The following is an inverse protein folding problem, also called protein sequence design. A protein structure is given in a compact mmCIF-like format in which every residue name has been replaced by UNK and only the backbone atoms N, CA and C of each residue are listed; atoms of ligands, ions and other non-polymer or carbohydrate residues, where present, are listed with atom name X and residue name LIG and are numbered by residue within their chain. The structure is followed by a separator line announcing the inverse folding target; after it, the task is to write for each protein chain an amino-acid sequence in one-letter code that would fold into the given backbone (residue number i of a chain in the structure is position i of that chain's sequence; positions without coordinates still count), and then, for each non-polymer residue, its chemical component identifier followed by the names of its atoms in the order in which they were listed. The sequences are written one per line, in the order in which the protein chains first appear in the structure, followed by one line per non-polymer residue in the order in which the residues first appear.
data_IF_140312230835
#
_entry.id   IF_140312230835
#
_cell.length_a   1.000
_cell.length_b   1.000
_cell.length_c   1.000
_cell.angle_alpha   90.00
_cell.angle_beta   90.00
_cell.angle_gamma   90.00
#
_symmetry.space_group_name_H-M   'P 1'
#
loop_
_entity.id
_entity.type
_entity.pdbx_description
1 polymer ?
#
# COMPACT_ATOMS: atom_id res chain seq x y z
N UNK A 1 -13.88 -3.73 -7.20
CA UNK A 1 -13.89 -2.41 -7.10
C UNK A 1 -13.98 -1.39 -8.52
N UNK A 2 -14.39 -0.28 -9.06
CA UNK A 2 -14.86 0.53 -9.88
C UNK A 2 -13.47 1.56 -9.92
N UNK A 3 -12.69 2.06 -11.03
CA UNK A 3 -11.63 2.85 -10.56
C UNK A 3 -11.89 4.36 -10.00
N UNK A 4 -13.23 4.37 -9.96
CA UNK A 4 -13.93 5.69 -9.15
C UNK A 4 -13.83 5.49 -7.74
N UNK A 5 -13.67 4.06 -7.25
CA UNK A 5 -14.37 3.69 -5.79
C UNK A 5 -12.57 3.70 -5.32
N UNK A 6 -11.62 3.22 -5.97
CA UNK A 6 -10.46 3.46 -6.13
C UNK A 6 -9.74 4.35 -5.94
N UNK A 7 -10.16 5.66 -6.61
CA UNK A 7 -9.70 6.96 -6.49
C UNK A 7 -10.26 8.18 -5.44
N UNK A 8 -11.62 7.75 -4.69
CA UNK A 8 -12.21 8.09 -3.43
C UNK A 8 -11.88 7.22 -2.45
N UNK A 9 -11.31 6.01 -2.12
CA UNK A 9 -10.53 5.74 -1.48
C UNK A 9 -8.90 5.92 -0.90
N UNK A 10 -8.44 6.55 -1.96
CA UNK A 10 -6.92 7.09 -2.20
C UNK A 10 -7.00 8.51 -1.45
N UNK A 11 -7.92 9.18 -1.67
CA UNK A 11 -8.16 10.60 -1.53
C UNK A 11 -8.79 10.70 -0.13
N UNK A 12 -9.17 9.73 0.24
CA UNK A 12 -9.32 10.02 2.06
C UNK A 12 -8.31 9.13 2.87
N UNK A 13 -7.47 8.35 2.42
CA UNK A 13 -6.24 7.56 3.04
C UNK A 13 -5.37 8.90 3.25
N UNK A 14 -5.18 9.79 1.89
CA UNK A 14 -4.51 11.22 1.61
C UNK A 14 -4.73 11.92 2.70
N UNK A 15 -6.25 11.97 2.86
CA UNK A 15 -6.63 13.01 4.12
C UNK A 15 -6.06 12.83 5.10
N UNK A 16 -6.32 11.54 5.79
CA UNK A 16 -6.08 11.29 6.97
C UNK A 16 -4.17 11.08 7.21
N UNK A 17 -3.51 10.68 6.18
CA UNK A 17 -2.84 11.29 6.15
C UNK A 17 -1.97 12.52 6.30
N UNK A 18 -2.45 13.48 6.17
CA UNK A 18 -2.08 14.63 6.23
C UNK A 18 -2.53 15.11 7.72
N UNK A 19 -3.97 15.09 7.92
CA UNK A 19 -4.42 15.04 9.65
C UNK A 19 -3.37 14.44 10.60
N UNK A 20 -2.70 13.07 10.41
CA UNK A 20 -1.66 12.59 11.24
C UNK A 20 -0.15 13.00 10.69
N UNK A 21 0.01 13.85 10.16
CA UNK A 21 0.72 14.65 9.91
C UNK A 21 2.42 13.82 9.35
N UNK A 22 2.45 12.64 8.64
CA UNK A 22 3.13 12.32 8.13
C UNK A 22 3.65 11.71 6.30
N UNK A 23 4.46 12.07 6.49
CA UNK A 23 5.01 12.31 4.74
C UNK A 23 5.38 11.18 4.30
N UNK A 24 5.25 11.18 2.96
CA UNK A 24 5.13 10.30 2.03
C UNK A 24 6.37 10.56 0.76
N UNK A 25 6.53 9.16 0.47
CA UNK A 25 7.80 9.50 -0.26
C UNK A 25 7.29 9.72 -1.61
N UNK A 26 8.18 10.69 -2.47
CA UNK A 26 7.94 11.80 -3.96
C UNK A 26 7.07 10.33 -4.97
N UNK A 27 7.16 9.34 -5.00
CA UNK A 27 6.86 8.34 -5.86
C UNK A 27 5.22 8.15 -5.76
N UNK A 28 4.84 8.28 -4.35
CA UNK A 28 3.33 7.82 -4.21
C UNK A 28 2.50 8.97 -4.69
N UNK A 29 2.78 10.12 -5.04
CA UNK A 29 2.03 11.14 -5.99
C UNK A 29 2.47 10.99 -7.39
N UNK A 30 3.56 10.05 -8.05
CA UNK A 30 3.48 10.13 -9.68
C UNK A 30 2.43 9.92 -10.09
N UNK A 31 1.92 10.33 -11.28
CA UNK A 31 0.63 9.82 -12.17
C UNK A 31 0.94 8.99 -12.65
N UNK A 32 0.09 8.25 -13.56
CA UNK A 32 0.11 7.34 -14.73
C UNK A 32 1.19 7.65 -15.91
N UNK A 33 1.40 9.19 -16.33
CA UNK A 33 1.89 9.96 -17.79
C UNK A 33 3.37 9.58 -17.33
N UNK A 34 3.49 10.21 -15.56
CA UNK A 34 4.99 10.47 -15.00
C UNK A 34 5.66 8.82 -14.79
N UNK A 35 5.13 8.11 -14.23
CA UNK A 35 5.39 6.70 -14.77
C UNK A 35 5.97 6.28 -15.71
N UNK A 36 5.15 6.50 -17.10
CA UNK A 36 5.73 6.34 -18.58
C UNK A 36 7.21 6.75 -18.41
N UNK A 37 7.53 7.58 -17.72
CA UNK A 37 8.84 8.50 -17.94
C UNK A 37 9.97 7.94 -16.53
N UNK A 38 9.35 6.85 -16.12
CA UNK A 38 10.44 6.48 -15.38
C UNK A 38 11.40 5.26 -15.52
N UNK A 39 12.66 4.98 -15.57
CA UNK A 39 13.59 5.00 -16.16
C UNK A 39 14.06 3.05 -14.78
N UNK A 40 15.13 2.71 -15.20
CA UNK A 40 15.50 1.93 -13.79
C UNK A 40 15.80 2.22 -12.97
N UNK A 41 15.80 3.57 -12.32
CA UNK A 41 15.98 4.17 -11.43
C UNK A 41 14.66 3.19 -10.23
N UNK A 42 13.55 3.04 -10.38
CA UNK A 42 12.39 2.86 -10.05
C UNK A 42 12.30 1.37 -9.90
N UNK A 43 13.11 0.68 -10.69
CA UNK A 43 12.98 -1.22 -10.44
C UNK A 43 12.72 -1.54 -9.35
N UNK A 44 13.20 -0.74 -8.14
CA UNK A 44 13.10 -1.35 -6.89
C UNK A 44 11.34 -1.09 -6.45
N UNK A 45 10.97 -0.08 -7.46
CA UNK A 45 9.51 0.13 -6.65
C UNK A 45 8.51 -0.84 -7.32
N UNK A 46 9.10 -1.00 -8.68
CA UNK A 46 8.29 -2.43 -9.75
C UNK A 46 8.22 -3.59 -8.88
N UNK A 47 9.69 -3.91 -8.49
CA UNK A 47 10.01 -5.22 -8.32
C UNK A 47 9.57 -5.98 -7.27
N UNK A 48 9.67 -4.76 -5.93
CA UNK A 48 9.49 -5.06 -4.53
C UNK A 48 7.88 -4.58 -4.46
N UNK A 49 6.88 -4.19 -5.27
CA UNK A 49 5.48 -3.69 -4.92
C UNK A 49 5.32 -2.61 -4.07
N UNK A 50 6.31 -1.38 -4.32
CA UNK A 50 6.01 -0.30 -3.33
C UNK A 50 4.67 0.49 -3.78
N UNK A 51 4.46 1.14 -2.71
CA UNK A 51 3.39 2.09 -3.27
C UNK A 51 1.77 1.66 -2.91
N UNK A 52 0.76 2.12 -3.47
CA UNK A 52 -0.73 2.54 -3.04
C UNK A 52 -1.26 0.64 -3.74
N UNK A 53 -1.71 0.42 -2.16
CA UNK A 53 -3.03 -1.05 -2.64
C UNK A 53 -4.07 -0.79 -1.78
N UNK A 54 -5.34 -1.24 -2.88
CA UNK A 54 -6.69 -0.86 -2.36
C UNK A 54 -7.62 -2.41 -2.75
N UNK A 55 -7.72 -3.07 -1.56
CA UNK A 55 -8.70 -4.26 -1.32
C UNK A 55 -9.74 -4.43 -1.18
N UNK A 56 -10.73 -4.81 -1.51
CA UNK A 56 -11.83 -5.69 -1.71
C UNK A 56 -12.02 -6.66 -0.83
N UNK A 57 -10.87 -7.55 -0.72
CA UNK A 57 -10.50 -8.94 -1.02
C UNK A 57 -11.54 -9.67 -2.17
N UNK A 58 -11.98 -9.06 -2.81
CA UNK A 58 -12.39 -9.42 -3.83
C UNK A 58 -14.13 -9.64 -3.56
N UNK A 59 -14.55 -9.21 -2.67
CA UNK A 59 -16.10 -9.21 -2.13
C UNK A 59 -16.67 -8.26 -2.71
N UNK A 60 -16.55 -6.93 -3.19
CA UNK A 60 -17.22 -6.41 -3.97
C UNK A 60 -17.90 -5.49 -2.67
N UNK A 61 -17.55 -5.55 -1.30
CA UNK A 61 -17.77 -4.88 -0.16
C UNK A 61 -17.13 -3.98 0.90
N UNK A 62 -16.20 -3.03 0.10
CA UNK A 62 -15.03 -2.56 0.16
C UNK A 62 -15.29 -1.97 1.47
N UNK A 63 -16.32 -0.68 1.92
CA UNK A 63 -16.61 -0.68 3.12
C UNK A 63 -17.31 -1.07 4.30
N UNK A 64 -17.17 -2.55 3.96
CA UNK A 64 -17.54 -3.38 4.98
C UNK A 64 -16.03 -4.28 5.33
N UNK A 65 -15.64 -4.81 4.36
CA UNK A 65 -14.73 -5.57 4.52
C UNK A 65 -13.36 -5.31 3.20
N UNK A 66 -12.03 -5.03 3.63
CA UNK A 66 -11.26 -4.39 2.82
C UNK A 66 -10.63 -3.39 3.78
N UNK A 67 -9.56 -2.44 3.28
CA UNK A 67 -8.52 -1.46 3.72
C UNK A 67 -7.74 -0.86 2.62
N UNK A 68 -7.40 -0.06 2.62
CA UNK A 68 -6.21 1.06 2.02
C UNK A 68 -4.61 0.84 2.81
N UNK A 69 -3.76 0.64 2.05
CA UNK A 69 -1.94 0.60 2.49
C UNK A 69 -1.18 1.46 1.23
N UNK A 70 -0.06 1.74 1.58
CA UNK A 70 0.72 1.89 1.73
C UNK A 70 2.25 1.50 1.64
N UNK A 71 2.68 0.29 0.92
CA UNK A 71 4.06 -0.01 0.81
C UNK A 71 5.22 0.77 0.45
N UNK A 72 5.59 1.13 1.76
CA UNK A 72 6.68 2.34 1.79
C UNK A 72 8.28 1.75 1.86
N UNK A 73 8.26 0.43 2.30
CA UNK A 73 9.73 -0.34 1.79
C UNK A 73 9.40 -2.14 1.77
N UNK A 74 10.34 -2.63 0.86
CA UNK A 74 10.26 -3.79 1.37
C UNK A 74 11.53 -4.86 0.77
N UNK A 75 11.69 -5.81 0.66
CA UNK A 75 12.86 -6.58 0.08
C UNK A 75 11.88 -7.71 -1.00
N UNK A 76 12.89 -8.86 -1.35
CA UNK A 76 12.37 -9.53 -2.13
C UNK A 76 13.34 -11.03 -1.87
N UNK A 77 12.92 -11.96 -1.48
CA UNK A 77 13.21 -13.65 -1.34
C UNK A 77 13.25 -13.99 -2.78
N UNK A 78 13.08 -13.56 -3.70
CA UNK A 78 12.94 -14.46 -5.01
C UNK A 78 13.99 -13.37 -5.90
N UNK A 79 14.72 -12.42 -5.37
CA UNK A 79 16.01 -12.31 -6.28
C UNK A 79 16.72 -11.49 -5.04
N UNK A 80 17.59 -12.00 -5.27
CA UNK A 80 18.84 -11.42 -4.91
C UNK A 80 19.66 -10.22 -4.63
N UNK A 81 19.24 -9.31 -5.78
CA UNK A 81 19.82 -8.20 -5.74
C UNK A 81 18.95 -7.31 -4.16
N UNK A 82 18.16 -7.69 -4.13
CA UNK A 82 16.91 -6.87 -2.68
C UNK A 82 17.30 -7.63 -1.46
N UNK A 83 18.16 -7.25 -0.88
CA UNK A 83 18.72 -8.66 0.59
C UNK A 83 17.94 -7.80 1.86
N UNK A 84 16.92 -6.58 1.76
CA UNK A 84 16.40 -5.73 2.75
C UNK A 84 15.30 -7.13 3.70
N UNK A 85 15.46 -7.09 4.75
CA UNK A 85 15.01 -8.37 5.59
C UNK A 85 13.31 -7.85 5.93
N UNK A 86 13.61 -6.68 5.84
CA UNK A 86 12.50 -5.82 6.36
C UNK A 86 11.31 -4.94 5.69
N UNK A 87 9.90 -5.46 6.03
CA UNK A 87 8.99 -3.92 5.09
C UNK A 87 8.86 -3.22 6.20
N UNK A 88 7.51 -2.08 5.61
CA UNK A 88 6.94 -1.27 6.22
C UNK A 88 6.00 -0.76 5.76
N UNK A 89 4.80 -0.45 6.11
CA UNK A 89 3.62 -0.34 5.63
C UNK A 89 3.09 0.77 6.18
N UNK A 90 1.99 1.81 5.68
CA UNK A 90 1.30 2.62 6.54
C UNK A 90 -0.13 1.47 6.02
N UNK A 91 -1.27 2.02 6.56
CA UNK A 91 -2.47 1.17 6.48
C UNK A 91 -3.64 1.70 7.30
N UNK A 92 -4.50 2.30 6.47
CA UNK A 92 -5.69 2.57 6.78
C UNK A 92 -6.98 2.29 6.85
N UNK A 93 -7.72 2.14 7.78
CA UNK A 93 -8.83 1.41 7.81
C UNK A 93 -10.33 1.87 8.65
N UNK A 94 -11.30 2.05 7.90
CA UNK A 94 -11.93 2.89 8.26
C UNK A 94 -13.08 2.44 9.78
N UNK A 95 -13.64 3.52 10.38
CA UNK A 95 -14.03 2.78 11.20
C UNK A 95 -15.65 1.71 10.93
N UNK A 96 -15.66 0.19 11.33
CA UNK A 96 -16.48 -0.65 10.76
C UNK A 96 -16.33 -1.42 9.64
N UNK A 97 -14.81 -0.92 9.46
CA UNK A 97 -14.34 -1.63 7.42
C UNK A 97 -13.27 -2.95 8.84
N UNK A 98 -13.16 -4.30 8.31
CA UNK A 98 -12.65 -4.92 8.74
C UNK A 98 -11.68 -6.04 7.50
N UNK A 99 -10.33 -6.50 8.37
CA UNK A 99 -9.55 -7.00 7.26
C UNK A 99 -10.59 -9.02 7.58
N UNK A 100 -10.52 -9.97 6.57
CA UNK A 100 -10.64 -11.08 6.92
C UNK A 100 -9.20 -12.15 7.55
N UNK A 101 -9.78 -12.70 8.43
CA UNK A 101 -8.75 -13.54 9.38
C UNK A 101 -8.20 -14.37 8.33
N UNK A 102 -6.84 -14.06 8.41
CA UNK A 102 -5.46 -14.49 7.83
C UNK A 102 -4.43 -14.83 8.81
N UNK A 103 -3.26 -15.58 8.50
CA UNK A 103 -1.94 -16.04 8.82
C UNK A 103 -1.00 -15.51 7.62
N UNK A 104 0.21 -15.66 7.87
CA UNK A 104 1.19 -15.24 7.28
C UNK A 104 2.25 -16.44 7.11
N UNK A 105 2.65 -17.22 5.97
CA UNK A 105 3.73 -18.74 6.48
C UNK A 105 4.99 -18.16 6.48
N UNK A 106 5.38 -16.91 6.29
CA UNK A 106 7.25 -16.73 6.42
C UNK A 106 6.76 -15.08 7.05
N UNK A 107 5.56 -14.12 6.97
CA UNK A 107 6.23 -12.96 7.17
C UNK A 107 5.86 -12.95 9.24
N UNK A 108 6.54 -12.39 9.87
CA UNK A 108 6.71 -11.80 11.12
C UNK A 108 6.15 -10.28 10.86
N UNK A 109 5.27 -10.02 11.53
CA UNK A 109 4.82 -8.33 11.64
C UNK A 109 4.30 -7.93 13.29
N UNK A 110 4.33 -6.47 13.24
CA UNK A 110 4.06 -5.67 14.30
C UNK A 110 3.20 -4.65 13.51
N UNK A 111 1.52 -4.99 14.60
CA UNK A 111 0.51 -4.19 14.05
C UNK A 111 0.58 -3.02 15.16
N UNK A 112 0.81 -1.71 14.48
CA UNK A 112 1.18 -0.41 15.27
C UNK A 112 -0.04 0.54 15.30
N UNK A 113 -1.06 0.41 16.04
CA UNK A 113 -1.61 1.80 16.24
C UNK A 113 -0.80 3.20 15.95
N UNK A 114 -0.91 3.84 15.38
CA UNK A 114 -0.03 4.88 14.83
C UNK A 114 -0.18 6.28 15.10
#
# INVERSE_FOLDING_TARGET
MKRSEINAALKEMETMIRECKFALPPFCNFTPEEWQEKNHEYDEIRDNMLGWDITDYGLGKFNEVGFSLITLRNGNRKMDQYTKTYAEKLLYIKEGQMAPMHFHWEKMEDIINR
#
